data_IF_097840105724
#
_entry.id   IF_097840105724
#
_cell.length_a   1.000
_cell.length_b   1.000
_cell.length_c   1.000
_cell.angle_alpha   90.00
_cell.angle_beta   90.00
_cell.angle_gamma   90.00
#
_symmetry.space_group_name_H-M   'P 1'
#
loop_
_entity.id
_entity.type
_entity.pdbx_description
1 polymer ?
#
# COMPACT_ATOMS: atom_id res chain seq x y z
N UNK A 1 1.41 -28.31 16.25
CA UNK A 1 2.30 -27.75 15.65
C UNK A 1 1.87 -26.00 14.84
N UNK A 2 2.06 -25.06 15.47
CA UNK A 2 1.35 -23.94 14.72
C UNK A 2 2.41 -23.34 13.71
N UNK A 3 3.70 -23.48 13.34
CA UNK A 3 4.28 -23.36 12.29
C UNK A 3 3.52 -23.62 10.80
N UNK A 4 2.92 -24.59 10.60
CA UNK A 4 2.64 -24.69 9.39
C UNK A 4 1.39 -23.70 9.25
N UNK A 5 0.67 -23.42 10.97
CA UNK A 5 -0.66 -22.28 10.39
C UNK A 5 0.05 -20.73 10.20
N UNK A 6 0.65 -20.60 10.58
CA UNK A 6 1.16 -19.30 10.75
C UNK A 6 1.69 -19.04 8.89
N UNK A 7 2.65 -20.46 8.69
CA UNK A 7 3.32 -19.70 7.33
C UNK A 7 1.93 -20.03 5.93
N UNK A 8 1.14 -20.73 6.17
CA UNK A 8 -0.29 -20.82 5.63
C UNK A 8 -0.76 -19.54 5.59
N UNK A 9 -1.43 -18.94 6.24
CA UNK A 9 -1.43 -17.87 6.87
C UNK A 9 -1.43 -16.87 6.64
N UNK A 10 -0.09 -16.99 6.44
CA UNK A 10 0.77 -15.69 6.17
C UNK A 10 0.75 -15.90 4.51
N UNK A 11 0.81 -16.74 3.76
CA UNK A 11 0.88 -16.69 2.53
C UNK A 11 -0.49 -16.13 1.81
N UNK A 12 -1.29 -16.58 2.26
CA UNK A 12 -2.75 -16.65 1.95
C UNK A 12 -3.16 -14.85 1.89
N UNK A 13 -2.57 -14.67 3.13
CA UNK A 13 -2.95 -13.05 3.31
C UNK A 13 -2.26 -12.02 2.96
N UNK A 14 -1.07 -12.53 2.60
CA UNK A 14 -0.11 -11.61 1.79
C UNK A 14 -0.53 -11.45 0.18
N UNK A 15 -0.63 -12.87 0.10
CA UNK A 15 -1.26 -12.62 -1.78
C UNK A 15 -2.75 -12.35 -1.66
N UNK A 16 -3.41 -12.26 -0.64
CA UNK A 16 -5.03 -11.87 -0.83
C UNK A 16 -4.98 -10.02 -1.19
N UNK A 17 -3.64 -9.48 -0.07
CA UNK A 17 -3.48 -8.30 0.00
C UNK A 17 -3.00 -7.33 -0.94
N UNK A 18 -1.95 -8.23 -2.03
CA UNK A 18 -1.44 -8.11 -2.87
C UNK A 18 -2.15 -7.65 -4.37
N UNK A 19 -3.06 -8.71 -4.39
CA UNK A 19 -4.17 -8.93 -5.13
C UNK A 19 -5.33 -7.85 -4.83
N UNK A 20 -5.61 -7.22 -3.90
CA UNK A 20 -6.74 -6.51 -3.68
C UNK A 20 -5.45 -4.86 -3.87
N UNK A 21 -4.37 -4.71 -3.58
CA UNK A 21 -4.02 -3.46 -3.42
C UNK A 21 -3.41 -3.28 -4.57
N UNK A 22 -3.42 -3.56 -5.48
CA UNK A 22 -2.50 -3.58 -7.06
C UNK A 22 -3.14 -2.99 -8.04
N UNK A 23 -4.84 -3.72 -8.31
CA UNK A 23 -5.85 -2.47 -9.11
C UNK A 23 -6.16 -1.58 -8.13
N UNK A 24 -6.45 -1.42 -6.96
CA UNK A 24 -6.89 -0.52 -6.52
C UNK A 24 -5.87 0.93 -6.49
N UNK A 25 -4.48 0.53 -6.79
CA UNK A 25 -3.04 1.74 -7.02
C UNK A 25 -3.66 2.17 -8.32
N UNK A 26 -3.83 0.99 -9.21
CA UNK A 26 -4.10 1.42 -10.85
C UNK A 26 -4.95 2.11 -11.72
N UNK A 27 -6.24 1.22 -11.11
CA UNK A 27 -7.26 2.63 -11.13
C UNK A 27 -7.69 4.27 -10.88
N UNK A 28 -6.78 4.35 -9.76
CA UNK A 28 -6.55 5.75 -9.01
C UNK A 28 -5.97 6.28 -10.24
N UNK A 29 -4.58 5.75 -10.79
CA UNK A 29 -4.01 6.12 -12.14
C UNK A 29 -4.77 6.77 -13.05
N UNK A 30 -5.97 5.70 -13.63
CA UNK A 30 -6.52 5.87 -14.65
C UNK A 30 -7.58 6.85 -14.65
N UNK A 31 -8.10 7.27 -13.32
CA UNK A 31 -9.65 8.19 -12.97
C UNK A 31 -8.67 9.36 -12.60
N UNK A 32 -7.72 9.61 -12.28
CA UNK A 32 -6.87 11.11 -11.39
C UNK A 32 -5.78 11.33 -12.48
N UNK A 33 -5.64 12.05 -13.12
CA UNK A 33 -4.55 12.15 -14.17
C UNK A 33 -3.50 13.64 -13.43
N UNK A 34 -4.60 14.47 -13.30
CA UNK A 34 -3.91 15.96 -13.21
C UNK A 34 -3.56 15.65 -11.62
N UNK A 35 -4.04 15.12 -10.60
CA UNK A 35 -3.91 15.30 -9.16
C UNK A 35 -3.49 13.63 -8.27
N UNK A 36 -2.77 12.95 -9.20
CA UNK A 36 -2.69 11.82 -8.98
C UNK A 36 -1.77 12.06 -7.72
N UNK A 37 -0.91 12.45 -7.33
CA UNK A 37 -0.04 12.66 -5.62
C UNK A 37 -1.15 12.78 -4.83
N UNK A 38 -2.26 13.82 -5.02
CA UNK A 38 -2.84 13.91 -3.79
C UNK A 38 -3.76 13.06 -3.65
N UNK A 39 -4.12 12.49 -4.30
CA UNK A 39 -5.21 11.00 -4.22
C UNK A 39 -4.48 9.78 -4.04
N UNK A 40 -3.71 9.59 -4.20
CA UNK A 40 -2.06 8.66 -3.33
C UNK A 40 -2.25 9.04 -2.19
N UNK A 41 -1.70 10.20 -1.96
CA UNK A 41 -1.66 10.78 -0.40
C UNK A 41 -2.54 10.34 0.67
N UNK A 42 -3.86 10.75 -0.33
CA UNK A 42 -5.02 10.61 0.41
C UNK A 42 -5.87 9.17 0.97
N UNK A 43 -5.25 7.91 0.06
CA UNK A 43 -5.08 6.66 0.03
C UNK A 43 -4.84 6.14 1.13
N UNK A 44 -3.35 6.46 0.77
CA UNK A 44 -2.24 5.95 1.63
C UNK A 44 -2.24 6.53 3.36
N UNK A 45 -2.38 8.11 3.62
CA UNK A 45 -3.06 8.32 4.99
C UNK A 45 -4.62 7.57 5.18
N UNK A 46 -5.43 6.85 4.33
CA UNK A 46 -6.61 5.96 5.46
C UNK A 46 -5.26 4.63 5.81
N UNK A 47 -4.44 4.58 5.09
CA UNK A 47 -3.75 3.16 6.17
C UNK A 47 -3.03 4.12 7.62
N UNK A 48 -2.64 5.09 7.51
CA UNK A 48 -2.37 5.72 8.52
C UNK A 48 -3.23 5.67 9.63
N UNK A 49 -4.35 5.82 9.59
CA UNK A 49 -6.00 6.31 10.31
C UNK A 49 -6.37 4.68 10.75
N UNK A 50 -6.03 3.73 9.95
CA UNK A 50 -6.11 2.53 10.26
C UNK A 50 -5.21 1.75 11.63
N UNK A 51 -4.12 2.29 11.16
CA UNK A 51 -2.64 1.59 12.19
C UNK A 51 -3.45 2.33 13.21
N UNK A 52 -3.87 2.99 13.84
CA UNK A 52 -4.26 3.93 15.15
C UNK A 52 -5.60 3.01 15.28
N UNK A 53 -6.41 2.63 14.46
CA UNK A 53 -8.12 2.38 14.91
C UNK A 53 -7.52 0.99 15.04
N UNK A 54 -6.81 0.30 13.99
CA UNK A 54 -7.28 -0.98 14.09
C UNK A 54 -6.70 -1.57 15.86
N UNK A 55 -5.84 -1.42 16.25
CA UNK A 55 -4.89 -1.71 17.55
C UNK A 55 -6.54 -1.69 18.95
N UNK A 56 -6.78 -0.33 18.69
CA UNK A 56 -7.76 0.24 19.48
C UNK A 56 -9.48 -0.89 19.63
N UNK A 57 -9.63 -1.12 18.33
CA UNK A 57 -10.98 -1.86 17.88
C UNK A 57 -10.81 -3.61 18.12
N UNK A 58 -9.44 -3.83 18.21
CA UNK A 58 -9.20 -5.53 18.52
C UNK A 58 -8.88 -5.11 20.09
N UNK A 59 -8.76 -4.40 20.71
CA UNK A 59 -8.31 -4.65 22.34
C UNK A 59 -9.74 -4.54 22.82
N UNK A 60 -11.03 -3.93 22.06
CA UNK A 60 -12.64 -4.00 22.32
C UNK A 60 -12.78 -5.22 22.30
N UNK A 61 -12.72 -5.74 20.99
CA UNK A 61 -13.31 -6.88 20.54
C UNK A 61 -13.18 -7.96 20.91
N UNK A 62 -11.67 -8.41 21.07
CA UNK A 62 -10.70 -9.15 22.11
C UNK A 62 -11.39 -9.18 23.26
N UNK A 63 -11.84 -8.12 24.13
CA UNK A 63 -12.14 -8.40 25.11
C UNK A 63 -13.87 -8.26 25.58
N UNK A 64 -14.30 -8.38 24.49
CA UNK A 64 -15.98 -8.17 24.39
C UNK A 64 -16.01 -10.04 24.08
N UNK A 65 -15.63 -10.39 23.07
CA UNK A 65 -15.90 -11.69 21.88
C UNK A 65 -14.84 -12.72 22.04
N UNK A 66 -13.68 -12.25 22.98
CA UNK A 66 -12.68 -13.25 22.28
C UNK A 66 -11.97 -13.33 20.88
N UNK A 67 -10.72 -13.91 20.85
CA UNK A 67 -9.64 -14.28 19.95
C UNK A 67 -10.61 -14.86 18.74
N UNK A 68 -10.91 -16.00 18.66
CA UNK A 68 -11.81 -16.51 17.53
C UNK A 68 -12.94 -16.12 17.09
N UNK A 69 -13.94 -15.14 17.16
CA UNK A 69 -14.77 -14.64 16.73
C UNK A 69 -14.40 -12.79 16.54
N UNK A 70 -13.42 -12.48 17.25
CA UNK A 70 -12.68 -11.28 16.63
C UNK A 70 -11.79 -11.38 15.23
N UNK A 71 -11.20 -12.65 15.08
CA UNK A 71 -10.65 -12.88 13.71
C UNK A 71 -12.36 -13.22 12.64
N UNK A 72 -13.50 -13.41 13.13
CA UNK A 72 -14.54 -14.30 12.41
C UNK A 72 -14.68 -13.04 11.84
N UNK A 73 -15.49 -11.61 12.52
CA UNK A 73 -15.46 -9.92 12.57
C UNK A 73 -15.10 -9.80 11.18
N UNK A 74 -12.78 -10.09 11.44
CA UNK A 74 -12.32 -9.31 10.65
C UNK A 74 -12.41 -9.72 9.07
N UNK A 75 -13.20 -11.18 9.20
CA UNK A 75 -13.47 -11.76 7.67
C UNK A 75 -14.45 -11.36 7.10
N UNK A 76 -15.37 -10.68 8.19
CA UNK A 76 -16.70 -10.14 6.97
C UNK A 76 -16.60 -8.95 6.97
N UNK A 77 -15.45 -8.25 7.53
CA UNK A 77 -15.34 -6.64 7.54
C UNK A 77 -14.06 -7.14 6.16
N UNK A 78 -13.42 -7.43 5.64
CA UNK A 78 -12.78 -8.01 4.32
C UNK A 78 -13.57 -8.41 3.04
N UNK A 79 -14.53 -9.36 3.82
CA UNK A 79 -15.81 -9.72 2.19
C UNK A 79 -16.65 -8.26 2.37
N UNK A 80 -16.94 -7.38 3.05
CA UNK A 80 -17.71 -6.44 2.80
C UNK A 80 -16.81 -5.48 1.49
N UNK A 81 -15.37 -5.48 2.18
CA UNK A 81 -14.61 -4.41 1.15
C UNK A 81 -14.17 -5.20 -0.37
N UNK A 82 -14.01 -6.39 -0.13
CA UNK A 82 -14.07 -7.36 -1.26
C UNK A 82 -15.20 -6.83 -2.72
N UNK A 83 -16.92 -6.92 -1.44
CA UNK A 83 -17.73 -6.94 -2.00
C UNK A 83 -17.53 -4.90 -2.62
N UNK A 84 -17.21 -4.02 -1.87
CA UNK A 84 -17.47 -2.76 -2.15
C UNK A 84 -16.57 -2.36 -3.69
N UNK A 85 -15.21 -3.89 -3.34
CA UNK A 85 -14.33 -3.68 -4.74
C UNK A 85 -15.31 -3.43 -6.07
N UNK A 86 -16.50 -4.71 -5.91
CA UNK A 86 -17.16 -4.57 -7.55
C UNK A 86 -18.30 -3.14 -7.59
N UNK A 87 -18.03 -1.92 -6.87
CA UNK A 87 -18.41 -1.00 -7.11
C UNK A 87 -17.37 -0.03 -7.93
N UNK A 88 -16.72 -0.26 -8.23
CA UNK A 88 -15.91 0.15 -9.03
C UNK A 88 -15.88 -0.27 -10.27
N UNK A 89 -16.24 0.58 -10.90
CA UNK A 89 -17.08 0.68 -11.91
C UNK A 89 -15.49 0.30 -13.08
N UNK A 90 -14.99 -0.29 -14.28
CA UNK A 90 -14.13 -0.32 -14.88
C UNK A 90 -14.33 0.54 -15.53
N UNK A 91 -13.84 2.08 -15.85
CA UNK A 91 -14.30 3.16 -16.63
C UNK A 91 -13.82 2.02 -18.17
N UNK A 92 -14.69 1.57 -18.29
CA UNK A 92 -14.11 1.02 -20.04
C UNK A 92 -14.43 1.90 -20.76
N UNK A 93 -13.39 2.75 -21.49
CA UNK A 93 -12.43 3.37 -22.39
C UNK A 93 -13.91 4.53 -22.92
N UNK A 94 -14.19 5.19 -21.83
CA UNK A 94 -15.42 6.36 -22.38
C UNK A 94 -14.50 7.82 -22.74
N UNK A 95 -12.98 7.62 -23.48
CA UNK A 95 -12.38 8.49 -23.98
C UNK A 95 -12.39 7.68 -25.49
N UNK A 96 -13.34 7.74 -26.17
CA UNK A 96 -13.04 7.57 -27.39
C UNK A 96 -12.95 8.97 -27.93
N UNK A 97 -11.39 8.82 -28.54
CA UNK A 97 -11.07 9.24 -29.98
C UNK A 97 -11.06 11.05 -29.48
N UNK A 98 -9.85 11.14 -29.56
CA UNK A 98 -9.31 12.16 -31.07
C UNK A 98 -8.23 11.61 -30.78
N UNK A 99 -6.96 11.13 -32.74
CA UNK A 99 -7.35 11.19 -33.46
C UNK A 99 -7.92 10.04 -33.94
N UNK A 100 -8.33 10.12 -35.45
CA UNK A 100 -8.85 9.46 -36.42
C UNK A 100 -8.53 7.44 -36.80
N UNK A 101 -9.24 6.81 -37.35
CA UNK A 101 -10.37 6.70 -38.34
C UNK A 101 -11.12 5.81 -38.30
N UNK A 102 -12.72 5.54 -38.52
CA UNK A 102 -13.69 4.39 -39.36
C UNK A 102 -13.18 3.15 -38.39
N UNK A 103 -14.37 2.42 -38.10
CA UNK A 103 -15.73 2.46 -38.97
C UNK A 103 -16.29 2.26 -37.59
N UNK A 104 -17.76 2.28 -36.88
CA UNK A 104 -18.63 2.30 -36.32
C UNK A 104 -19.57 1.04 -36.49
N UNK A 105 -19.93 -0.10 -36.58
CA UNK A 105 -20.89 -1.03 -36.17
C UNK A 105 -20.66 -2.54 -36.56
N UNK A 106 -20.27 -3.65 -36.36
CA UNK A 106 -21.13 -4.94 -36.32
C UNK A 106 -21.09 -5.33 -34.49
N UNK A 107 -22.20 -4.89 -33.71
CA UNK A 107 -22.63 -4.94 -32.37
C UNK A 107 -23.23 -6.93 -32.51
N UNK A 108 -22.62 -7.40 -31.59
CA UNK A 108 -23.31 -9.11 -31.53
C UNK A 108 -22.47 -10.12 -32.70
N UNK A 109 -21.64 -10.47 -32.21
CA UNK A 109 -20.95 -12.13 -32.41
C UNK A 109 -19.91 -12.20 -32.26
N UNK A 110 -19.31 -13.19 -30.82
CA UNK A 110 -18.21 -13.91 -30.66
C UNK A 110 -17.16 -13.26 -29.74
N UNK A 111 -17.12 -13.81 -28.72
CA UNK A 111 -16.17 -14.08 -27.26
C UNK A 111 -14.67 -14.68 -28.54
N UNK A 112 -13.94 -14.05 -28.63
CA UNK A 112 -12.61 -13.90 -29.53
C UNK A 112 -11.93 -13.42 -28.05
N UNK A 113 -11.15 -14.15 -27.68
CA UNK A 113 -10.26 -14.69 -26.54
C UNK A 113 -8.90 -14.33 -27.45
N UNK A 114 -8.60 -12.74 -27.43
CA UNK A 114 -7.27 -12.61 -27.88
C UNK A 114 -6.16 -13.41 -27.33
N UNK A 115 -4.78 -13.48 -28.33
CA UNK A 115 -3.98 -14.37 -27.77
C UNK A 115 -3.38 -13.58 -26.49
N UNK A 116 -2.64 -14.60 -25.79
CA UNK A 116 -2.29 -13.87 -24.87
C UNK A 116 -1.26 -13.32 -25.02
N UNK A 117 -1.30 -11.85 -24.66
CA UNK A 117 0.15 -11.31 -24.95
C UNK A 117 1.11 -11.58 -23.59
N UNK A 118 2.56 -11.78 -23.70
CA UNK A 118 3.82 -12.19 -23.45
C UNK A 118 3.26 -11.90 -22.15
N UNK A 119 2.84 -12.66 -20.32
CA UNK A 119 2.92 -12.03 -19.27
C UNK A 119 4.22 -11.25 -19.01
N UNK A 120 5.28 -11.42 -19.22
CA UNK A 120 6.79 -11.42 -19.06
C UNK A 120 7.09 -10.62 -19.88
N UNK A 121 7.34 -9.29 -19.82
CA UNK A 121 7.99 -8.30 -20.44
C UNK A 121 9.06 -8.09 -19.68
N UNK A 122 10.48 -8.86 -19.95
CA UNK A 122 11.70 -8.64 -19.00
C UNK A 122 12.51 -7.81 -19.63
N UNK A 123 11.68 -6.68 -20.81
CA UNK A 123 12.13 -5.56 -21.17
C UNK A 123 12.30 -4.57 -20.37
N UNK A 124 11.31 -4.33 -19.40
CA UNK A 124 11.47 -3.20 -18.09
C UNK A 124 12.21 -3.54 -17.60
N UNK A 125 12.68 -4.44 -16.97
CA UNK A 125 14.29 -5.22 -16.58
C UNK A 125 15.30 -4.45 -17.23
N UNK A 126 15.78 -4.83 -18.43
CA UNK A 126 16.45 -3.56 -19.35
C UNK A 126 16.80 -2.48 -19.00
N UNK A 127 15.49 -1.76 -18.21
CA UNK A 127 15.97 0.17 -17.97
C UNK A 127 16.47 -0.47 -16.33
N UNK A 128 17.73 0.48 -16.54
CA UNK A 128 18.74 0.13 -15.37
C UNK A 128 18.06 0.70 -13.67
N UNK A 129 17.68 2.53 -14.23
CA UNK A 129 16.67 2.85 -13.02
C UNK A 129 15.55 1.87 -12.67
N UNK A 130 14.76 1.11 -13.25
CA UNK A 130 14.14 0.36 -12.87
C UNK A 130 14.29 -1.17 -12.18
N UNK A 131 15.40 -1.51 -12.68
CA UNK A 131 15.83 -2.54 -12.06
C UNK A 131 16.42 -2.07 -10.62
N UNK A 132 17.25 -1.33 -10.51
CA UNK A 132 17.74 -0.34 -9.27
C UNK A 132 16.86 -0.09 -7.87
N UNK A 133 15.41 0.02 -9.06
CA UNK A 133 14.40 0.54 -8.07
C UNK A 133 13.76 -0.69 -7.26
N UNK A 134 13.58 -1.97 -8.59
CA UNK A 134 12.94 -2.81 -7.85
C UNK A 134 13.29 -3.75 -7.24
N UNK A 135 14.80 -3.90 -7.02
CA UNK A 135 16.25 -4.26 -5.90
C UNK A 135 15.89 -3.54 -4.63
N UNK A 136 16.15 -2.08 -4.95
CA UNK A 136 16.55 -1.64 -4.06
C UNK A 136 15.34 -1.17 -2.62
N UNK A 137 14.12 -1.35 -2.97
CA UNK A 137 13.17 -1.26 -2.91
C UNK A 137 12.97 -2.19 -1.43
N UNK A 138 12.63 -3.89 -2.40
CA UNK A 138 12.59 -4.93 -0.89
C UNK A 138 14.04 -4.43 -0.13
N UNK A 139 14.75 -4.44 -0.34
CA UNK A 139 16.35 -4.49 0.41
C UNK A 139 15.57 -3.67 1.44
N UNK A 140 15.35 -2.19 1.42
CA UNK A 140 15.23 -1.23 2.25
C UNK A 140 13.87 -2.08 3.11
N UNK A 141 12.77 -2.21 2.67
CA UNK A 141 12.14 -2.42 3.64
C UNK A 141 12.26 -3.49 4.74
N UNK A 142 13.22 -5.14 3.96
CA UNK A 142 13.74 -5.46 4.76
C UNK A 142 14.55 -4.50 5.75
N UNK A 143 15.55 -4.11 5.80
CA UNK A 143 16.35 -3.13 6.68
C UNK A 143 15.42 -2.61 7.76
N UNK A 144 14.42 -1.66 6.85
CA UNK A 144 13.13 -1.22 7.76
C UNK A 144 12.54 -2.14 8.68
N UNK A 145 12.59 -3.31 8.65
CA UNK A 145 11.29 -4.47 9.37
C UNK A 145 11.83 -5.06 10.42
N UNK A 146 13.17 -5.14 10.35
CA UNK A 146 13.77 -5.32 11.43
C UNK A 146 14.00 -4.15 12.67
N UNK A 147 14.38 -3.02 12.71
CA UNK A 147 13.71 -1.89 13.40
C UNK A 147 13.01 -2.05 14.05
N UNK A 148 11.65 -2.06 13.07
CA UNK A 148 10.41 -1.79 13.23
C UNK A 148 10.11 -2.87 14.64
N UNK A 149 9.99 -4.33 14.31
CA UNK A 149 9.95 -5.46 15.19
C UNK A 149 10.68 -4.71 16.59
N UNK A 150 11.81 -4.95 16.26
CA UNK A 150 12.24 -4.76 17.95
C UNK A 150 12.08 -2.97 18.45
N UNK A 151 12.36 -2.17 17.75
CA UNK A 151 11.85 -0.87 18.43
C UNK A 151 9.88 -0.84 18.85
N UNK A 152 8.95 -2.17 18.90
CA UNK A 152 8.14 -2.26 19.32
C UNK A 152 8.02 -3.20 20.35
N UNK A 153 9.17 -4.09 20.72
CA UNK A 153 9.31 -4.51 21.99
C UNK A 153 10.15 -3.71 22.75
N UNK A 154 10.84 -2.75 22.31
CA UNK A 154 11.37 -1.61 23.23
C UNK A 154 10.62 -0.74 23.70
N UNK A 155 9.37 -0.51 23.32
CA UNK A 155 8.86 0.94 23.24
C UNK A 155 7.92 -0.35 24.58
N UNK A 156 7.58 -1.27 24.66
CA UNK A 156 7.20 -1.89 25.34
C UNK A 156 7.44 -2.36 26.89
N UNK A 157 8.55 -2.84 26.67
CA UNK A 157 9.83 -3.14 27.81
C UNK A 157 10.18 -1.86 28.28
N UNK A 158 10.09 -0.59 28.07
CA UNK A 158 10.36 0.71 28.66
C UNK A 158 9.29 1.67 28.74
N UNK A 159 8.04 1.60 28.16
CA UNK A 159 7.28 2.28 28.73
C UNK A 159 6.22 1.34 29.57
N UNK A 160 6.32 0.59 30.58
CA UNK A 160 5.08 -0.06 31.65
C UNK A 160 3.57 0.64 31.69
N UNK A 161 3.66 1.86 30.75
CA UNK A 161 2.19 2.59 30.80
C UNK A 161 1.26 2.56 30.17
N UNK A 162 0.74 1.85 29.87
CA UNK A 162 -0.47 1.34 28.86
C UNK A 162 -0.58 3.04 27.89
N UNK A 163 -0.86 4.14 28.90
CA UNK A 163 -1.56 5.86 28.19
C UNK A 163 -0.10 6.00 27.31
N UNK A 164 1.25 5.56 27.70
CA UNK A 164 2.05 6.59 26.86
C UNK A 164 2.18 5.39 25.48
N UNK A 165 2.36 4.72 25.40
CA UNK A 165 2.14 3.41 24.41
C UNK A 165 1.51 3.84 23.09
N UNK A 166 0.34 3.99 23.24
CA UNK A 166 -1.19 4.37 23.06
C UNK A 166 -0.50 5.88 22.29
N UNK A 167 -0.39 6.69 23.18
CA UNK A 167 -0.27 7.72 22.51
C UNK A 167 1.19 8.06 21.36
N UNK A 168 2.23 7.28 21.40
CA UNK A 168 3.34 6.63 20.74
C UNK A 168 2.78 6.74 19.10
N UNK A 169 1.94 5.67 19.08
CA UNK A 169 1.20 4.98 18.38
C UNK A 169 0.49 6.21 17.50
N UNK A 170 -0.44 6.66 18.18
CA UNK A 170 -0.89 7.71 17.72
C UNK A 170 -0.57 9.11 17.43
N UNK A 171 0.97 9.79 17.89
CA UNK A 171 2.06 10.39 16.85
C UNK A 171 2.42 10.04 15.84
N UNK A 172 3.15 8.50 15.80
CA UNK A 172 3.38 8.12 14.97
C UNK A 172 2.49 7.73 13.53
N UNK A 173 0.87 7.62 13.78
CA UNK A 173 0.02 7.01 12.90
C UNK A 173 -0.51 9.09 12.33
N UNK A 174 -0.64 9.83 12.98
CA UNK A 174 -0.69 11.07 12.78
C UNK A 174 0.26 11.53 12.19
N UNK A 175 1.49 11.63 12.66
CA UNK A 175 2.61 12.58 11.42
C UNK A 175 3.04 11.86 10.86
N UNK A 176 2.41 10.14 10.25
CA UNK A 176 2.64 9.69 8.63
C UNK A 176 1.56 9.76 8.17
N UNK A 177 0.41 10.26 8.67
CA UNK A 177 -0.86 10.47 7.87
C UNK A 177 -0.98 11.85 7.23
N UNK A 178 -0.41 12.88 8.09
CA UNK A 178 -0.06 14.28 7.53
C UNK A 178 1.47 14.32 6.60
N UNK A 179 2.32 13.67 6.96
CA UNK A 179 2.90 13.42 6.08
C UNK A 179 2.62 13.35 4.53
N UNK A 180 1.70 11.53 4.53
CA UNK A 180 1.42 10.81 3.23
C UNK A 180 0.51 12.57 2.66
N UNK A 181 -0.14 13.35 2.96
CA UNK A 181 -1.03 14.37 2.54
C UNK A 181 -0.42 15.72 2.06
N UNK A 182 0.58 16.15 2.87
CA UNK A 182 1.86 17.02 2.26
C UNK A 182 2.61 16.47 1.49
N UNK A 183 3.38 15.42 1.13
CA UNK A 183 3.79 14.71 0.19
C UNK A 183 3.27 14.55 -0.78
N UNK A 184 1.92 13.88 -0.80
CA UNK A 184 1.10 13.77 -2.03
C UNK A 184 0.73 14.96 -2.42
N UNK A 185 0.36 16.14 -2.23
CA UNK A 185 0.49 17.62 -2.77
C UNK A 185 1.08 18.39 -3.28
N UNK A 186 2.32 18.22 -2.94
CA UNK A 186 3.82 17.93 -3.36
C UNK A 186 4.19 17.92 -4.29
N UNK A 187 4.21 16.34 -4.72
CA UNK A 187 4.24 15.49 -5.74
C UNK A 187 3.22 15.77 -6.37
N UNK A 188 2.32 16.55 -6.86
CA UNK A 188 1.28 17.00 -7.31
C UNK A 188 2.48 18.58 -8.24
N UNK A 189 3.04 18.94 -7.84
CA UNK A 189 3.73 20.49 -8.11
C UNK A 189 5.13 20.26 -8.90
N UNK A 190 5.73 18.74 -8.49
CA UNK A 190 6.90 18.69 -9.15
C UNK A 190 6.57 18.21 -10.36
N UNK A 191 7.43 18.40 -11.16
CA UNK A 191 7.25 17.63 -12.85
C UNK A 191 7.99 16.27 -13.09
N UNK A 192 7.94 14.67 -13.20
CA UNK A 192 8.54 13.72 -13.58
C UNK A 192 9.90 13.28 -13.03
N UNK A 193 10.93 13.35 -13.31
CA UNK A 193 11.95 12.94 -12.85
C UNK A 193 12.35 13.18 -11.50
N UNK A 194 11.93 14.53 -11.04
CA UNK A 194 12.14 14.90 -9.45
C UNK A 194 11.50 14.19 -8.71
N UNK A 195 10.24 13.09 -8.89
CA UNK A 195 10.02 12.62 -7.93
C UNK A 195 10.72 11.22 -7.89
N UNK A 196 11.37 10.92 -8.66
CA UNK A 196 12.07 9.83 -8.28
C UNK A 196 13.50 9.80 -7.52
N UNK A 197 13.96 11.47 -7.60
CA UNK A 197 15.20 11.83 -6.50
C UNK A 197 14.66 11.91 -5.27
N UNK A 198 12.77 12.30 -4.95
CA UNK A 198 12.48 12.29 -3.84
C UNK A 198 11.99 11.10 -3.03
N UNK A 199 12.02 10.12 -3.90
CA UNK A 199 11.86 8.86 -3.45
C UNK A 199 13.07 8.48 -3.04
N UNK A 200 14.13 8.44 -3.92
CA UNK A 200 15.58 8.04 -3.63
C UNK A 200 16.32 8.97 -2.52
N UNK A 201 16.16 9.93 -2.22
CA UNK A 201 16.06 11.00 -0.82
C UNK A 201 15.46 10.61 0.02
N UNK A 202 14.43 9.98 0.28
CA UNK A 202 12.92 9.62 1.12
C UNK A 202 13.73 8.18 2.03
N UNK A 203 14.85 7.14 0.82
CA UNK A 203 15.37 5.58 1.78
C UNK A 203 17.19 6.58 1.93
N UNK A 204 17.25 8.12 1.18
CA UNK A 204 18.63 7.86 1.88
C UNK A 204 18.59 9.15 3.50
N UNK A 205 17.52 9.43 3.87
CA UNK A 205 17.17 9.82 5.10
C UNK A 205 17.21 8.93 6.19
N UNK A 206 16.42 7.91 6.56
CA UNK A 206 16.77 6.85 7.37
C UNK A 206 18.09 5.77 7.57
N UNK A 207 18.97 6.01 6.69
CA UNK A 207 20.38 5.29 6.55
C UNK A 207 21.63 6.43 7.33
N UNK A 208 20.79 7.56 6.84
CA UNK A 208 22.01 8.82 7.04
C UNK A 208 21.68 9.16 8.51
N UNK A 209 20.59 8.76 9.07
CA UNK A 209 19.90 8.78 10.47
C UNK A 209 20.75 7.87 11.39
N UNK A 210 20.57 6.55 10.66
CA UNK A 210 21.10 5.15 11.26
C UNK A 210 23.00 5.08 11.76
N UNK A 211 23.22 6.05 10.59
CA UNK A 211 24.75 5.76 10.36
C UNK A 211 24.99 7.27 11.54
N UNK A 212 24.35 8.27 11.57
CA UNK A 212 24.46 9.47 12.91
C UNK A 212 24.01 8.73 13.69
N UNK A 213 23.58 7.98 14.42
CA UNK A 213 23.04 7.36 15.83
C UNK A 213 23.89 6.42 16.01
N UNK A 214 24.79 5.26 15.32
CA UNK A 214 25.91 4.69 15.45
C UNK A 214 26.86 5.32 15.38
N UNK A 215 27.33 6.06 15.10
CA UNK A 215 28.60 7.00 15.27
C UNK A 215 28.78 7.96 16.54
N UNK A 216 27.79 8.09 17.21
CA UNK A 216 27.65 8.94 18.20
C UNK A 216 27.31 7.88 19.68
#
# INVERSE_FOLDING_TARGET
>A
SIEPLYLTYGIIFACGCSFAYQPSLVILGHYFKKRLGLVNGIVTAGSSVFTILLPLLLRVLIGSVGLSDTLRVLCIFMFVLFLAGFTYRPLASSAKDKESESSRFSLFSRRKFSPPKKFFNFGIFKVTAYAVWAVGIPLALFGYFVPYVHLLKHVNERFQDEKHKEVVLMCIGITSGVGRLLFGRIADYVPGVKKVYLQVLSFLSPLIYSYCLVAH
#
